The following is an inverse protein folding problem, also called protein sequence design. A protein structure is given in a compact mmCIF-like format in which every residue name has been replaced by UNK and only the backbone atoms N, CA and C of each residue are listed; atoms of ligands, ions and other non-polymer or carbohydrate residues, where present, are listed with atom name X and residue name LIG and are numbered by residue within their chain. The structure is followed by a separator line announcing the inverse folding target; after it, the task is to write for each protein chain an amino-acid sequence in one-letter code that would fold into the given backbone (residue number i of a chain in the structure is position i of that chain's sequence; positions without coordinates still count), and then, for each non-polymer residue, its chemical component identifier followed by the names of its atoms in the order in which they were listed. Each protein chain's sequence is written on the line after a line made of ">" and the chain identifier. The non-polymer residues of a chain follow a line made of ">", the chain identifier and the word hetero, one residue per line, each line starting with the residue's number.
data_IF_542442178331
#
_entry.id   IF_542442178331
#
_cell.length_a   1.000
_cell.length_b   1.000
_cell.length_c   1.000
_cell.angle_alpha   90.00
_cell.angle_beta   90.00
_cell.angle_gamma   90.00
#
_symmetry.space_group_name_H-M   'P 1'
#
loop_
_entity.id
_entity.type
_entity.pdbx_description
1 polymer ?
#
# COMPACT_ATOMS: atom_id res chain seq x y z
N UNK A 1 0.57 11.14 -16.60
CA UNK A 1 0.06 9.83 -16.63
C UNK A 1 1.55 8.56 -15.84
N UNK A 2 0.46 7.87 -14.94
CA UNK A 2 1.63 7.86 -13.54
C UNK A 2 2.16 5.77 -13.58
N UNK A 3 3.29 5.84 -13.78
CA UNK A 3 3.11 4.06 -14.25
C UNK A 3 4.43 3.38 -13.03
N UNK A 4 4.48 2.32 -13.12
CA UNK A 4 5.09 1.29 -12.23
C UNK A 4 6.09 0.09 -12.21
N UNK A 5 6.53 -0.54 -11.92
CA UNK A 5 7.11 -1.59 -12.24
C UNK A 5 6.35 -2.61 -10.77
N UNK A 6 5.31 -2.92 -11.70
CA UNK A 6 4.70 -4.33 -10.72
C UNK A 6 4.77 -5.31 -12.13
N UNK A 7 5.36 -6.66 -11.73
CA UNK A 7 6.01 -7.49 -12.63
C UNK A 7 4.55 -8.97 -12.40
N UNK A 8 3.62 -8.11 -10.93
CA UNK A 8 2.38 -8.94 -11.33
C UNK A 8 1.74 -8.26 -9.64
N UNK A 9 0.29 -7.46 -9.18
CA UNK A 9 0.41 -7.17 -8.11
C UNK A 9 0.04 -8.23 -7.44
N UNK A 10 0.24 -7.69 -5.76
CA UNK A 10 -0.30 -9.21 -5.51
C UNK A 10 -1.49 -9.09 -5.08
N UNK A 11 -2.36 -10.72 -4.88
CA UNK A 11 -3.43 -10.73 -4.70
C UNK A 11 -3.86 -11.21 -3.56
N UNK A 12 -3.00 -11.41 -2.67
CA UNK A 12 -3.52 -12.05 -1.07
C UNK A 12 -3.36 -10.38 -0.16
N UNK A 13 -3.64 -9.08 -0.89
CA UNK A 13 -2.92 -8.31 0.07
C UNK A 13 -3.47 -6.82 -0.64
N UNK A 14 -4.11 -5.96 0.00
CA UNK A 14 -4.10 -4.26 -0.63
C UNK A 14 -3.29 -3.51 -0.48
N UNK A 15 -3.08 -3.59 -2.04
CA UNK A 15 -2.13 -3.13 -2.52
C UNK A 15 -2.05 -0.81 -2.10
N UNK A 16 -0.49 -0.82 -1.82
CA UNK A 16 -0.13 0.43 -1.35
C UNK A 16 0.71 1.45 -2.34
N UNK A 17 -0.11 2.40 -2.62
CA UNK A 17 0.01 3.57 -3.58
C UNK A 17 0.74 4.81 -2.78
N UNK A 18 2.33 5.37 -3.18
CA UNK A 18 2.97 6.12 -2.95
C UNK A 18 2.15 7.30 -3.91
N UNK A 19 2.49 8.42 -3.95
CA UNK A 19 2.85 9.81 -4.61
C UNK A 19 3.70 10.32 -4.24
N UNK A 20 4.29 10.49 -5.22
CA UNK A 20 6.34 11.28 -5.10
C UNK A 20 6.59 12.31 -5.93
N UNK A 21 7.35 12.92 -5.76
CA UNK A 21 8.21 14.29 -7.02
C UNK A 21 9.49 14.06 -7.04
N UNK A 22 9.74 12.78 -6.63
CA UNK A 22 11.56 12.80 -6.74
C UNK A 22 12.11 11.20 -7.00
N UNK A 23 12.83 11.09 -7.73
CA UNK A 23 13.32 9.77 -7.35
C UNK A 23 14.14 9.15 -6.01
N UNK A 24 14.66 9.89 -5.24
CA UNK A 24 14.59 10.09 -3.78
C UNK A 24 13.58 9.37 -3.09
N UNK A 25 12.35 10.07 -3.01
CA UNK A 25 11.36 9.29 -2.81
C UNK A 25 10.92 8.34 -2.93
N UNK A 26 10.82 8.24 -4.11
CA UNK A 26 10.54 7.03 -4.90
C UNK A 26 10.65 5.61 -4.55
N UNK A 27 12.48 5.95 -4.21
CA UNK A 27 13.50 4.99 -4.04
C UNK A 27 13.05 4.69 -2.41
N UNK A 28 12.81 5.84 -1.61
CA UNK A 28 12.25 5.78 -0.46
C UNK A 28 11.03 4.92 -0.09
N UNK A 29 10.13 5.27 -0.41
CA UNK A 29 8.64 4.62 -0.85
C UNK A 29 8.66 3.22 -0.79
N UNK A 30 9.39 2.67 -2.05
CA UNK A 30 9.98 1.40 -2.81
C UNK A 30 10.16 0.62 -1.03
N UNK A 31 11.17 1.01 -0.62
CA UNK A 31 12.07 0.45 0.52
C UNK A 31 10.92 0.51 1.79
N UNK A 32 9.90 1.46 2.02
CA UNK A 32 8.87 1.34 3.09
C UNK A 32 7.88 0.30 2.58
N UNK A 33 7.97 0.31 1.64
CA UNK A 33 6.83 -1.12 0.75
C UNK A 33 5.50 -0.76 0.30
N UNK A 34 5.69 0.36 -0.62
CA UNK A 34 5.09 0.57 -1.63
C UNK A 34 4.98 -0.56 -3.02
N UNK A 35 3.56 -0.87 -3.65
CA UNK A 35 3.63 -1.69 -4.31
C UNK A 35 3.76 -0.67 -5.59
N UNK A 36 3.17 0.83 -5.88
CA UNK A 36 2.53 1.28 -7.06
C UNK A 36 3.54 2.90 -6.13
N UNK A 37 3.80 3.57 -7.40
CA UNK A 37 5.08 5.04 -6.95
C UNK A 37 4.39 6.21 -8.10
N UNK A 38 3.55 6.62 -7.66
CA UNK A 38 2.69 7.95 -8.42
C UNK A 38 3.86 8.85 -8.61
N UNK A 39 4.41 8.81 -9.99
CA UNK A 39 5.60 10.11 -10.17
C UNK A 39 5.38 11.06 -10.89
N UNK A 40 5.51 12.65 -10.17
CA UNK A 40 5.06 13.51 -11.15
C UNK A 40 6.46 14.08 -11.07
N UNK A 41 7.02 13.87 -12.43
CA UNK A 41 7.93 14.15 -13.41
C UNK A 41 8.34 13.43 -14.77
N UNK A 42 9.49 13.50 -15.28
CA UNK A 42 10.34 13.24 -16.28
C UNK A 42 10.65 11.81 -16.66
N UNK A 43 10.05 10.81 -15.78
CA UNK A 43 10.88 9.22 -15.82
C UNK A 43 10.36 8.14 -17.17
N UNK A 44 11.81 7.82 -17.67
CA UNK A 44 10.73 6.86 -18.32
C UNK A 44 10.61 5.37 -17.55
N UNK A 45 9.23 5.01 -17.46
CA UNK A 45 8.81 3.58 -16.65
C UNK A 45 8.23 3.01 -17.03
N UNK A 46 8.27 1.10 -16.74
CA UNK A 46 7.29 0.80 -17.19
C UNK A 46 5.86 0.52 -16.25
N UNK A 47 4.81 0.79 -17.54
CA UNK A 47 3.84 1.02 -17.42
C UNK A 47 2.64 0.16 -16.76
N UNK A 48 1.89 0.46 -15.64
CA UNK A 48 1.06 -0.10 -15.16
C UNK A 48 -0.64 0.11 -16.14
N UNK A 49 -1.25 -1.70 -16.65
CA UNK A 49 -1.86 -1.33 -17.36
C UNK A 49 -3.29 -1.91 -16.91
N UNK A 50 -3.40 -2.21 -15.49
CA UNK A 50 -4.88 -2.68 -14.81
C UNK A 50 -5.05 -1.29 -14.18
N UNK A 51 -6.35 -1.57 -14.27
CA UNK A 51 -7.15 -0.68 -13.55
C UNK A 51 -7.76 -1.01 -12.03
N UNK A 52 -7.01 0.01 -11.28
CA UNK A 52 -7.79 -0.33 -10.01
C UNK A 52 -8.04 0.46 -8.90
N UNK A 53 -9.10 0.73 -8.36
CA UNK A 53 -10.08 0.93 -7.20
C UNK A 53 -8.82 1.61 -6.26
N UNK A 54 -8.91 2.87 -6.68
CA UNK A 54 -7.83 3.28 -5.12
C UNK A 54 -8.63 3.87 -3.89
N UNK A 55 -8.84 3.32 -3.15
CA UNK A 55 -9.02 4.41 -1.79
C UNK A 55 -8.45 5.46 -1.37
N UNK A 56 -8.92 6.44 -1.34
CA UNK A 56 -8.03 7.62 -0.97
C UNK A 56 -9.01 8.27 0.11
N UNK A 57 -7.84 8.42 1.48
CA UNK A 57 -8.15 8.45 2.95
C UNK A 57 -7.41 9.88 2.70
N UNK A 58 -8.92 10.65 3.01
CA UNK A 58 -8.45 12.16 3.41
C UNK A 58 -7.17 12.68 4.24
N UNK A 59 -6.48 13.41 4.54
CA UNK A 59 -5.57 13.80 5.25
C UNK A 59 -5.93 13.92 6.43
N UNK A 60 -5.13 13.76 7.65
CA UNK A 60 -5.50 14.16 8.73
C UNK A 60 -4.47 13.39 10.07
N UNK A 61 -5.17 13.89 11.11
CA UNK A 61 -4.13 12.97 12.35
C UNK A 61 -3.57 11.39 11.73
N UNK A 62 -2.51 11.00 11.36
CA UNK A 62 -2.17 9.95 11.50
C UNK A 62 -2.99 8.43 11.90
N UNK A 63 -3.55 8.79 13.35
CA UNK A 63 -4.43 7.71 13.50
C UNK A 63 -6.10 7.74 12.69
N UNK A 64 -5.90 8.66 12.50
CA UNK A 64 -7.44 8.62 12.10
C UNK A 64 -7.00 8.30 10.40
N UNK A 65 -6.12 8.67 9.84
CA UNK A 65 -5.51 8.40 8.18
C UNK A 65 -5.64 6.45 8.28
N UNK A 66 -5.32 5.98 9.37
CA UNK A 66 -4.67 4.74 9.42
C UNK A 66 -5.69 3.92 9.94
N UNK A 67 -7.07 4.95 10.63
CA UNK A 67 -7.92 3.90 11.19
C UNK A 67 -9.07 3.76 9.55
N UNK A 68 -8.84 5.06 9.09
CA UNK A 68 -9.79 4.77 7.93
C UNK A 68 -8.97 3.83 7.07
N UNK A 69 -8.08 3.53 6.75
CA UNK A 69 -7.38 2.81 5.93
C UNK A 69 -7.45 1.50 6.53
N UNK A 70 -7.55 1.15 7.54
CA UNK A 70 -7.93 -0.08 7.88
C UNK A 70 -9.43 -0.35 7.81
N UNK A 71 -10.65 0.66 7.62
CA UNK A 71 -12.00 0.14 7.30
C UNK A 71 -12.08 0.08 5.58
N UNK A 72 -11.50 0.50 5.18
CA UNK A 72 -11.51 1.07 3.60
C UNK A 72 -10.87 -0.94 3.14
N UNK A 73 -9.39 -1.30 3.70
CA UNK A 73 -9.18 -2.58 3.78
C UNK A 73 -10.24 -3.51 3.92
N UNK A 74 -10.30 -3.52 5.17
CA UNK A 74 -11.59 -4.62 4.93
C UNK A 74 -13.15 -4.55 4.61
N UNK A 75 -13.12 -3.74 4.35
CA UNK A 75 -14.43 -3.16 2.96
C UNK A 75 -13.63 -4.12 1.86
N UNK A 76 -12.72 -4.15 1.26
CA UNK A 76 -12.52 -4.89 0.25
C UNK A 76 -11.57 -4.00 -0.99
N UNK A 77 -10.89 -2.76 -0.45
CA UNK A 77 -10.43 -2.08 -1.39
C UNK A 77 -9.11 -2.57 -1.54
N UNK A 78 -9.46 -2.49 -3.15
CA UNK A 78 -8.00 -3.04 -3.92
C UNK A 78 -6.76 -2.40 -3.64
N UNK A 79 -6.70 -1.27 -3.78
CA UNK A 79 -5.34 -0.29 -3.41
C UNK A 79 -5.62 1.12 -2.47
N UNK A 80 -4.70 1.12 -1.41
CA UNK A 80 -5.09 2.83 -0.63
C UNK A 80 -3.82 3.46 -1.10
N UNK A 81 -4.52 5.17 -1.55
CA UNK A 81 -3.30 5.86 -1.14
C UNK A 81 -2.88 6.12 0.31
N UNK A 82 -1.76 6.01 0.47
CA UNK A 82 -0.76 6.41 1.67
C UNK A 82 0.23 7.38 1.60
N UNK A 83 -0.37 8.21 2.19
CA UNK A 83 0.87 9.54 3.07
C UNK A 83 2.46 8.78 3.75
N UNK A 84 1.67 8.16 4.39
CA UNK A 84 2.83 7.84 5.23
C UNK A 84 2.83 5.79 4.81
N UNK A 85 3.93 5.18 4.01
CA UNK A 85 3.75 4.08 3.23
C UNK A 85 4.09 3.20 4.21
N UNK A 86 4.79 3.37 4.95
CA UNK A 86 5.87 2.03 6.61
C UNK A 86 4.27 1.85 6.80
N UNK A 87 4.26 2.89 7.63
CA UNK A 87 2.26 2.53 8.23
C UNK A 87 1.46 1.82 8.32
N UNK A 88 1.19 2.57 6.79
CA UNK A 88 -0.03 1.59 5.45
C UNK A 88 0.43 0.31 5.28
N UNK A 89 1.64 -0.21 5.23
CA UNK A 89 2.34 -1.56 4.68
C UNK A 89 1.59 -2.12 6.45
N UNK A 90 2.18 -1.82 7.52
CA UNK A 90 1.89 -2.83 8.38
C UNK A 90 0.43 -2.56 8.33
N UNK A 91 -0.66 -1.44 8.01
CA UNK A 91 -1.96 -2.33 8.44
C UNK A 91 -2.85 -2.97 7.45
N UNK A 92 -1.98 -3.09 6.11
CA UNK A 92 -2.42 -3.52 5.13
C UNK A 92 -2.42 -5.17 5.84
N UNK A 93 -1.37 -5.27 5.91
CA UNK A 93 -0.45 -6.68 5.88
C UNK A 93 -1.00 -7.09 7.25
N UNK A 94 -1.61 -6.24 8.36
CA UNK A 94 -2.15 -6.69 9.92
C UNK A 94 -3.74 -6.92 9.24
N UNK A 95 -4.25 -6.13 8.13
CA UNK A 95 -5.85 -6.76 8.23
C UNK A 95 -6.29 -8.36 6.70
N UNK A 96 -4.60 -8.47 5.93
CA UNK A 96 -4.12 -9.10 5.36
C UNK A 96 -4.39 -10.70 6.10
N UNK A 97 -3.60 -10.54 7.33
CA UNK A 97 -3.63 -11.45 8.46
C UNK A 97 -4.77 -11.97 9.18
N UNK A 98 -5.75 -10.57 9.66
CA UNK A 98 -7.15 -11.07 10.00
C UNK A 98 -8.11 -11.44 9.20
N UNK A 99 -7.84 -11.47 7.94
CA UNK A 99 -8.93 -11.68 7.01
C UNK A 99 -8.29 -13.43 6.72
N UNK A 100 -7.61 -13.62 6.63
CA UNK A 100 -6.63 -14.93 6.39
C UNK A 100 -6.73 -15.38 5.22
N UNK A 101 -6.27 -13.88 4.22
CA UNK A 101 -5.70 -14.02 2.76
C UNK A 101 -4.74 -14.26 3.21
N UNK A 102 -3.89 -13.92 3.98
CA UNK A 102 -1.89 -14.21 4.09
C UNK A 102 -1.59 -14.55 5.41
N UNK A 103 -0.65 -15.59 5.91
CA UNK A 103 -0.46 -15.44 7.13
C UNK A 103 0.37 -14.65 7.57
N UNK A 104 -0.10 -14.38 9.08
CA UNK A 104 1.14 -13.31 9.83
C UNK A 104 2.43 -13.92 9.19
N UNK A 105 3.17 -12.66 9.57
CA UNK A 105 5.02 -12.92 9.62
C UNK A 105 5.10 -13.61 10.68
N UNK A 106 4.56 -13.76 11.69
CA UNK A 106 5.23 -14.59 12.90
C UNK A 106 4.09 -15.28 13.71
N UNK A 107 3.79 -16.09 13.51
CA UNK A 107 2.70 -16.74 14.40
C UNK A 107 3.23 -17.08 15.64
N UNK A 108 3.13 -16.74 16.92
CA UNK A 108 3.50 -17.02 17.98
C UNK A 108 2.51 -17.90 19.12
N UNK A 109 2.69 -19.41 19.82
CA UNK A 109 1.39 -19.39 20.67
C UNK A 109 1.83 -19.33 22.15
N UNK A 110 0.90 -17.99 22.54
CA UNK A 110 1.82 -17.78 23.80
C UNK A 110 0.90 -18.62 25.23
N UNK A 111 0.53 -19.76 24.86
CA UNK A 111 -0.13 -20.50 25.81
C UNK A 111 1.20 -21.83 25.35
N UNK A 112 1.84 -21.74 26.73
CA UNK A 112 2.92 -23.06 27.04
C UNK A 112 2.80 -23.51 28.63
#
# INVERSE_FOLDING_TARGET
>A
MNRFRVSEPPTDRVLVIAAVTSADEAERAVADGADVIEFDGELELPEFTEAVEVATVPPGDEDFTLAAATVAALSGARALRASDVRQARKVVEMVASVMGTRPPARALRALA
#
